data_IF_992467760682
#
_entry.id   IF_992467760682
#
_cell.length_a   1.000
_cell.length_b   1.000
_cell.length_c   1.000
_cell.angle_alpha   90.00
_cell.angle_beta   90.00
_cell.angle_gamma   90.00
#
_symmetry.space_group_name_H-M   'P 1'
#
loop_
_entity.id
_entity.type
_entity.pdbx_description
1 polymer ?
#
# COMPACT_ATOMS: atom_id res chain seq x y z
N UNK A 1 13.91 -22.59 -18.44
CA UNK A 1 13.94 -21.41 -17.65
C UNK A 1 13.28 -20.59 -18.31
N UNK A 2 12.37 -19.85 -17.08
CA UNK A 2 11.06 -19.07 -18.05
C UNK A 2 11.96 -17.25 -18.22
N UNK A 3 11.60 -16.55 -18.71
CA UNK A 3 11.85 -15.31 -19.21
C UNK A 3 11.14 -14.30 -18.15
N UNK A 4 11.81 -13.24 -17.09
CA UNK A 4 11.15 -11.97 -16.55
C UNK A 4 9.85 -11.96 -17.06
N UNK A 5 9.54 -11.78 -17.74
CA UNK A 5 7.93 -11.29 -18.44
C UNK A 5 7.05 -12.38 -18.43
N UNK A 6 7.65 -13.49 -18.69
CA UNK A 6 6.74 -14.80 -18.08
C UNK A 6 6.66 -15.18 -16.40
N UNK A 7 7.76 -14.64 -16.07
CA UNK A 7 7.70 -15.14 -14.42
C UNK A 7 6.77 -14.32 -13.92
N UNK A 8 6.73 -12.83 -14.47
CA UNK A 8 6.10 -11.60 -13.62
C UNK A 8 4.73 -11.83 -13.84
N UNK A 9 4.14 -12.68 -15.70
CA UNK A 9 3.08 -12.90 -15.86
C UNK A 9 2.12 -13.78 -14.73
N UNK A 10 3.21 -14.55 -14.52
CA UNK A 10 2.67 -15.98 -13.87
C UNK A 10 2.43 -15.81 -12.50
N UNK A 11 3.20 -14.82 -11.77
CA UNK A 11 2.83 -14.55 -10.45
C UNK A 11 2.10 -13.05 -9.87
N UNK A 12 1.78 -12.05 -11.15
CA UNK A 12 0.32 -11.21 -10.71
C UNK A 12 -1.10 -12.04 -11.37
N UNK A 13 -0.88 -13.36 -11.71
CA UNK A 13 -2.51 -14.00 -12.05
C UNK A 13 -2.21 -15.07 -10.38
N UNK A 14 -1.31 -15.12 -10.22
CA UNK A 14 -1.22 -15.70 -8.69
C UNK A 14 -1.64 -14.66 -7.80
N UNK A 15 -1.06 -13.35 -7.68
CA UNK A 15 -1.40 -12.64 -6.84
C UNK A 15 -2.89 -12.17 -6.52
N UNK A 16 -3.39 -12.06 -7.94
CA UNK A 16 -4.57 -11.69 -8.30
C UNK A 16 -5.73 -12.73 -8.11
N UNK A 17 -5.37 -14.30 -7.48
CA UNK A 17 -6.35 -15.10 -7.40
C UNK A 17 -6.51 -15.34 -5.81
N UNK A 18 -5.22 -15.04 -4.78
CA UNK A 18 -5.47 -15.02 -3.99
C UNK A 18 -6.21 -13.69 -2.84
N UNK A 19 -6.99 -14.18 -1.86
CA UNK A 19 -7.70 -13.23 -1.40
C UNK A 19 -6.83 -12.94 -0.75
N UNK A 20 -6.69 -11.37 -0.45
CA UNK A 20 -5.65 -10.43 0.08
C UNK A 20 -6.74 -10.00 0.95
N UNK A 21 -6.60 -9.76 2.32
CA UNK A 21 -6.64 -9.53 3.46
C UNK A 21 -7.11 -7.56 2.98
N UNK A 22 -8.76 -7.77 3.33
CA UNK A 22 -9.04 -6.48 3.27
C UNK A 22 -8.50 -5.02 2.54
N UNK A 23 -8.85 -5.10 1.34
CA UNK A 23 -7.83 -4.29 0.24
C UNK A 23 -8.15 -2.68 0.73
N UNK A 24 -9.05 -2.43 1.55
CA UNK A 24 -10.15 -1.05 1.58
C UNK A 24 -8.97 -0.09 2.13
N UNK A 25 -8.53 0.96 2.10
CA UNK A 25 -8.28 1.94 2.55
C UNK A 25 -8.50 2.40 4.47
N UNK A 26 -7.53 2.18 5.56
CA UNK A 26 -8.05 1.95 6.45
C UNK A 26 -7.27 3.28 6.89
N UNK A 27 -8.40 3.87 8.36
CA UNK A 27 -7.95 5.04 9.09
C UNK A 27 -6.55 4.48 10.11
N UNK A 28 -5.39 5.02 10.13
CA UNK A 28 -3.94 4.95 10.82
C UNK A 28 -3.53 5.57 12.12
N UNK A 29 -4.69 6.76 12.28
CA UNK A 29 -4.31 7.60 13.89
C UNK A 29 -3.46 8.48 13.71
N UNK A 30 -2.77 8.93 11.85
CA UNK A 30 -1.65 9.96 12.19
C UNK A 30 -2.67 10.91 11.10
N UNK A 31 -1.89 12.58 11.94
CA UNK A 31 -2.34 13.32 11.28
C UNK A 31 -2.25 13.87 10.11
N UNK A 32 -2.70 14.27 9.21
CA UNK A 32 -2.51 14.40 7.64
C UNK A 32 -1.23 15.84 8.15
N UNK A 33 0.02 15.99 7.37
CA UNK A 33 1.12 17.33 7.86
C UNK A 33 -0.01 18.68 6.40
N UNK A 34 -0.97 18.64 6.07
CA UNK A 34 -1.42 19.61 5.13
C UNK A 34 -2.73 20.12 5.27
N UNK A 35 -3.26 19.55 5.93
CA UNK A 35 -5.08 19.60 6.51
C UNK A 35 -5.25 19.52 7.74
N UNK A 36 -4.63 18.61 8.39
CA UNK A 36 -4.50 17.86 9.82
C UNK A 36 -5.64 16.69 10.21
N UNK A 37 -6.59 16.61 8.90
CA UNK A 37 -7.20 15.37 8.84
C UNK A 37 -6.79 14.10 9.22
N UNK A 38 -7.20 13.05 9.72
CA UNK A 38 -6.70 11.75 9.84
C UNK A 38 -5.80 11.01 7.91
N UNK A 39 -4.84 10.61 8.20
CA UNK A 39 -4.31 9.48 6.96
C UNK A 39 -5.02 8.35 7.00
N UNK A 40 -4.89 7.84 6.14
CA UNK A 40 -5.34 6.48 5.49
C UNK A 40 -4.30 5.58 5.43
N UNK A 41 -4.07 4.13 5.69
CA UNK A 41 -3.63 3.26 4.81
C UNK A 41 -3.92 2.70 3.67
N UNK A 42 -3.00 3.04 2.24
CA UNK A 42 -3.85 3.18 1.08
C UNK A 42 -3.90 1.63 0.61
N UNK A 43 -3.19 0.96 1.10
CA UNK A 43 -3.17 -0.55 0.75
C UNK A 43 -3.05 -1.14 2.28
N UNK A 44 -3.64 -1.25 3.41
CA UNK A 44 -3.53 -1.92 4.46
C UNK A 44 -2.38 -3.41 4.45
N UNK A 45 -2.80 -4.44 3.93
CA UNK A 45 -2.42 -5.18 3.25
C UNK A 45 -0.91 -5.11 2.50
N UNK A 46 -0.47 -4.12 2.60
CA UNK A 46 0.93 -4.21 1.46
C UNK A 46 1.90 -3.50 2.64
N UNK A 47 3.01 -4.11 2.32
CA UNK A 47 4.09 -3.57 2.92
C UNK A 47 5.31 -3.49 2.06
N UNK A 48 6.07 -2.06 1.98
CA UNK A 48 7.14 -1.62 0.78
C UNK A 48 8.16 -2.25 1.38
N UNK A 49 9.04 -4.00 0.69
CA UNK A 49 9.93 -4.20 1.35
C UNK A 49 11.65 -3.07 1.07
N UNK A 50 11.11 -2.18 2.24
CA UNK A 50 12.06 -0.80 2.20
C UNK A 50 13.29 -1.73 3.57
N UNK A 51 14.03 -0.60 3.59
CA UNK A 51 14.68 -0.53 4.71
C UNK A 51 14.94 0.71 5.40
N UNK A 52 14.27 1.54 6.61
CA UNK A 52 12.95 0.23 7.23
C UNK A 52 11.82 0.13 6.61
N UNK A 53 11.14 -0.96 6.92
CA UNK A 53 9.80 -1.46 6.30
C UNK A 53 8.66 -0.47 5.91
N UNK A 54 7.70 0.27 5.36
CA UNK A 54 7.09 1.14 4.95
C UNK A 54 5.58 1.12 4.34
N UNK A 55 4.47 1.45 4.55
CA UNK A 55 3.21 1.22 4.37
C UNK A 55 2.96 3.00 3.44
N UNK A 56 2.66 2.79 2.55
CA UNK A 56 1.36 3.79 1.43
C UNK A 56 0.29 4.29 2.50
N UNK A 57 0.40 5.72 2.63
CA UNK A 57 -0.98 6.35 3.08
C UNK A 57 -1.11 7.49 2.27
N UNK A 58 -2.37 8.29 2.55
CA UNK A 58 -2.82 9.27 1.87
C UNK A 58 -4.05 10.05 3.00
N UNK A 59 -4.22 10.76 1.81
CA UNK A 59 -5.31 12.00 2.53
C UNK A 59 -6.26 11.69 1.59
N UNK A 60 -7.37 11.62 1.89
CA UNK A 60 -8.91 11.82 1.17
C UNK A 60 -9.47 13.64 0.88
N UNK A 61 -8.69 14.51 2.07
CA UNK A 61 -9.29 15.52 1.79
C UNK A 61 -8.60 16.29 1.26
N UNK A 62 -7.12 16.34 1.23
CA UNK A 62 -6.54 17.24 0.35
C UNK A 62 -5.56 16.30 -0.65
N UNK A 63 -5.23 15.27 -0.53
CA UNK A 63 -4.39 14.68 -1.82
C UNK A 63 -3.29 14.29 -1.53
N UNK A 64 -3.03 15.25 0.15
CA UNK A 64 -1.06 14.21 -0.10
C UNK A 64 -1.44 12.64 0.17
N UNK A 65 0.02 12.27 -0.38
CA UNK A 65 0.80 11.08 -0.26
C UNK A 65 2.01 10.84 -0.16
N UNK A 66 2.19 9.79 0.82
CA UNK A 66 3.57 9.35 1.61
C UNK A 66 3.35 8.34 2.13
N UNK A 67 4.51 7.99 2.65
CA UNK A 67 5.00 6.60 3.44
C UNK A 67 5.25 6.78 5.16
N UNK A 68 4.83 6.02 5.66
CA UNK A 68 4.54 5.56 7.19
C UNK A 68 5.51 4.25 7.15
N UNK A 69 6.51 4.57 8.78
CA UNK A 69 7.51 2.86 8.74
C UNK A 69 6.31 2.33 9.08
N UNK A 70 6.35 1.00 8.79
CA UNK A 70 5.44 -0.20 8.97
C UNK A 70 5.26 -0.78 10.15
#
# INVERSE_FOLDING_TARGET
MKTLDEHNTERQRELHRAELPNPHPLPNGIACPTCSEELRDSNPSMTLTSDPPQKNIHCDNCGYRGYRLA
#
